data_IF_145088309042
#
_entry.id   IF_145088309042
#
_cell.length_a   1.000
_cell.length_b   1.000
_cell.length_c   1.000
_cell.angle_alpha   90.00
_cell.angle_beta   90.00
_cell.angle_gamma   90.00
#
_symmetry.space_group_name_H-M   'P 1'
#
loop_
_entity.id
_entity.type
_entity.pdbx_description
1 polymer ?
#
# COMPACT_ATOMS: atom_id res chain seq x y z
N UNK A 1 -0.49 39.26 -51.12
CA UNK A 1 0.76 38.43 -51.89
C UNK A 1 2.06 38.69 -50.48
N UNK A 2 2.38 37.33 -50.34
CA UNK A 2 3.87 37.62 -49.19
C UNK A 2 5.05 36.74 -49.88
N UNK A 3 5.90 37.13 -50.07
CA UNK A 3 6.71 37.14 -51.09
C UNK A 3 7.99 36.20 -49.63
N UNK A 4 8.52 35.12 -49.90
CA UNK A 4 9.69 34.44 -48.91
C UNK A 4 10.87 35.33 -48.52
N UNK A 5 11.06 36.18 -47.58
CA UNK A 5 11.83 36.96 -47.43
C UNK A 5 13.60 36.08 -47.05
N UNK A 6 13.26 34.90 -46.66
CA UNK A 6 14.51 34.22 -46.50
C UNK A 6 14.49 32.76 -47.11
N UNK A 7 15.76 32.25 -47.73
CA UNK A 7 16.00 30.96 -47.50
C UNK A 7 16.32 30.37 -46.22
N UNK A 8 15.24 29.39 -45.92
CA UNK A 8 14.79 28.72 -44.68
C UNK A 8 15.37 27.30 -45.04
N UNK A 9 16.17 26.64 -44.22
CA UNK A 9 16.97 25.58 -44.37
C UNK A 9 16.01 24.55 -44.12
N UNK A 10 14.55 24.56 -43.63
CA UNK A 10 13.71 23.01 -43.15
C UNK A 10 12.60 22.99 -44.26
N UNK A 11 12.60 21.62 -44.49
CA UNK A 11 11.63 20.89 -45.01
C UNK A 11 9.90 21.26 -45.09
N UNK A 12 9.97 21.71 -43.78
CA UNK A 12 8.25 22.19 -43.18
C UNK A 12 8.32 23.38 -43.87
N UNK A 13 8.78 23.89 -44.48
CA UNK A 13 8.58 25.50 -45.46
C UNK A 13 7.75 25.02 -46.42
N UNK A 14 7.93 23.77 -47.24
CA UNK A 14 7.18 23.28 -48.56
C UNK A 14 5.63 23.09 -47.66
N UNK A 15 4.47 23.13 -46.35
CA UNK A 15 3.80 22.34 -46.13
C UNK A 15 3.35 23.70 -45.36
N UNK A 16 3.55 24.85 -45.12
CA UNK A 16 3.57 26.01 -44.71
C UNK A 16 3.64 27.40 -45.88
N UNK A 17 2.47 28.61 -45.33
CA UNK A 17 2.90 29.90 -45.58
C UNK A 17 3.50 30.57 -44.88
N UNK A 18 4.30 31.52 -45.50
CA UNK A 18 5.17 32.25 -44.58
C UNK A 18 4.43 33.85 -44.79
N UNK A 19 3.79 33.95 -43.28
CA UNK A 19 3.21 35.36 -43.30
C UNK A 19 3.47 36.24 -42.27
N UNK A 20 4.18 37.70 -42.61
CA UNK A 20 4.74 38.33 -41.84
C UNK A 20 3.71 39.37 -41.86
N UNK A 21 3.50 40.16 -40.26
CA UNK A 21 2.51 41.03 -40.45
C UNK A 21 3.55 42.06 -39.42
N UNK A 22 4.19 43.24 -39.89
CA UNK A 22 5.34 43.82 -39.56
C UNK A 22 6.34 43.25 -38.57
N UNK A 23 6.76 43.36 -37.89
CA UNK A 23 8.06 42.57 -37.12
C UNK A 23 7.52 40.95 -36.81
N UNK A 24 6.35 40.79 -36.61
CA UNK A 24 5.62 38.99 -36.11
C UNK A 24 5.99 38.26 -37.83
N UNK A 25 6.50 37.38 -37.43
CA UNK A 25 6.73 36.37 -38.27
C UNK A 25 6.28 34.76 -38.15
N UNK A 26 5.52 34.38 -39.12
CA UNK A 26 4.67 33.10 -38.67
C UNK A 26 4.77 32.39 -39.12
N UNK A 27 4.75 30.70 -39.22
CA UNK A 27 4.40 29.44 -40.34
C UNK A 27 3.04 29.11 -39.95
N UNK A 28 2.30 29.28 -41.28
CA UNK A 28 0.58 28.62 -41.24
C UNK A 28 0.46 27.75 -41.80
N UNK A 29 0.13 26.91 -41.75
CA UNK A 29 0.24 25.04 -41.66
C UNK A 29 -0.88 25.11 -43.54
N UNK A 30 -0.31 24.73 -44.53
CA UNK A 30 -1.40 25.30 -45.90
C UNK A 30 -2.53 23.97 -45.79
N UNK A 31 -1.84 23.34 -45.07
CA UNK A 31 -3.14 21.58 -45.47
C UNK A 31 -4.00 22.19 -43.97
N UNK A 32 -3.91 22.42 -43.59
CA UNK A 32 -5.29 23.11 -42.68
C UNK A 32 -5.63 24.48 -43.12
N UNK A 33 -5.75 25.19 -44.01
CA UNK A 33 -6.33 25.98 -44.83
C UNK A 33 -7.20 25.58 -46.38
N UNK A 34 -6.37 24.64 -46.42
CA UNK A 34 -7.04 23.64 -47.71
C UNK A 34 -8.08 22.52 -47.05
N UNK A 35 -7.96 22.19 -45.63
CA UNK A 35 -8.99 21.67 -44.93
C UNK A 35 -10.34 22.36 -44.54
N UNK A 36 -10.33 23.86 -44.80
CA UNK A 36 -11.54 24.47 -44.35
C UNK A 36 -11.32 24.57 -42.74
N UNK A 37 -10.45 24.21 -42.34
CA UNK A 37 -10.33 24.20 -40.21
C UNK A 37 -10.65 25.61 -40.00
N UNK A 38 -11.66 25.83 -38.90
CA UNK A 38 -11.86 26.82 -38.09
C UNK A 38 -11.11 27.57 -37.83
N UNK A 39 -9.70 26.87 -37.40
CA UNK A 39 -8.62 27.55 -36.93
C UNK A 39 -7.35 26.92 -37.44
N UNK A 40 -6.57 27.38 -38.74
CA UNK A 40 -5.69 26.71 -39.21
C UNK A 40 -4.07 27.27 -38.23
N UNK A 41 -3.73 26.11 -37.92
CA UNK A 41 -2.42 25.71 -36.72
C UNK A 41 -1.22 26.62 -37.60
N UNK A 42 -0.81 27.77 -36.69
CA UNK A 42 -0.41 29.07 -36.27
C UNK A 42 1.15 28.54 -35.47
N UNK A 43 2.47 29.08 -36.07
CA UNK A 43 3.71 28.59 -35.46
C UNK A 43 4.92 29.87 -35.47
N UNK A 44 5.20 30.17 -34.45
CA UNK A 44 6.31 31.11 -34.75
C UNK A 44 7.24 30.85 -35.97
N UNK A 45 8.38 32.04 -36.62
CA UNK A 45 9.15 31.34 -37.78
C UNK A 45 10.34 31.09 -36.75
N UNK A 46 10.82 31.51 -35.65
CA UNK A 46 11.72 31.05 -35.15
C UNK A 46 11.38 29.89 -34.22
N UNK A 47 12.41 28.52 -34.41
CA UNK A 47 11.76 27.32 -33.75
C UNK A 47 10.88 26.30 -34.02
N UNK A 48 11.92 25.41 -35.21
CA UNK A 48 10.90 24.71 -36.23
C UNK A 48 10.44 23.37 -35.78
N UNK A 49 10.28 22.83 -34.29
CA UNK A 49 9.96 21.79 -33.84
C UNK A 49 8.64 21.83 -33.32
N UNK A 50 7.69 22.56 -33.44
CA UNK A 50 6.37 22.70 -32.58
C UNK A 50 5.57 22.48 -34.14
N UNK A 51 5.96 23.22 -35.52
CA UNK A 51 5.82 22.51 -36.73
C UNK A 51 6.31 21.27 -37.20
N UNK A 52 7.35 20.47 -36.74
CA UNK A 52 7.51 19.29 -37.20
C UNK A 52 6.43 18.30 -36.41
N UNK A 53 6.20 18.67 -35.12
CA UNK A 53 4.89 17.81 -34.58
C UNK A 53 3.75 17.80 -35.01
N UNK A 54 3.33 19.47 -35.48
CA UNK A 54 2.23 18.85 -36.01
C UNK A 54 2.27 18.56 -37.27
N UNK A 55 3.09 18.52 -38.26
CA UNK A 55 2.62 17.98 -39.41
C UNK A 55 2.80 16.54 -39.26
N UNK A 56 3.82 16.26 -38.02
CA UNK A 56 3.23 14.87 -37.74
C UNK A 56 2.42 14.36 -37.17
N UNK A 57 1.59 14.99 -36.05
CA UNK A 57 0.50 14.69 -35.26
C UNK A 57 -1.00 14.68 -36.03
N UNK A 58 -1.13 15.51 -36.03
CA UNK A 58 -2.60 15.85 -37.11
C UNK A 58 -2.49 16.01 -38.93
N UNK A 59 -1.57 15.55 -39.09
CA UNK A 59 -1.37 15.27 -41.21
C UNK A 59 -0.18 14.23 -41.28
N UNK A 60 0.37 13.14 -40.18
CA UNK A 60 0.88 12.24 -40.42
C UNK A 60 1.95 12.19 -41.74
N UNK A 61 2.26 13.95 -41.65
CA UNK A 61 3.77 13.76 -42.54
C UNK A 61 4.86 13.39 -42.08
N UNK A 62 5.53 12.54 -42.02
CA UNK A 62 6.91 12.28 -41.43
C UNK A 62 8.14 13.28 -42.79
N UNK A 63 9.08 13.47 -41.83
CA UNK A 63 10.53 13.84 -41.96
C UNK A 63 10.82 13.22 -43.22
N UNK A 64 11.34 13.57 -44.53
CA UNK A 64 12.12 12.70 -45.59
C UNK A 64 13.45 12.42 -45.09
N UNK A 65 14.31 11.35 -45.71
CA UNK A 65 15.34 11.05 -45.48
C UNK A 65 16.44 12.06 -45.41
N UNK A 66 17.22 11.67 -44.29
CA UNK A 66 18.38 13.28 -44.11
C UNK A 66 17.78 14.22 -43.70
N UNK A 67 16.27 14.15 -43.25
CA UNK A 67 16.00 15.77 -42.54
C UNK A 67 15.51 15.46 -41.19
N UNK A 68 15.42 16.69 -40.42
CA UNK A 68 15.35 16.78 -39.05
C UNK A 68 14.06 16.42 -38.77
N UNK A 69 13.77 15.20 -38.18
CA UNK A 69 12.70 14.26 -37.67
C UNK A 69 11.92 15.17 -36.49
N UNK A 70 10.71 15.03 -36.42
CA UNK A 70 9.83 16.12 -35.00
C UNK A 70 9.88 15.13 -33.72
N UNK A 71 10.04 15.46 -32.61
CA UNK A 71 9.62 14.42 -31.71
C UNK A 71 8.79 13.88 -31.13
N UNK A 72 8.11 13.97 -31.76
CA UNK A 72 6.21 13.21 -31.70
C UNK A 72 7.03 11.67 -32.26
N UNK A 73 7.94 12.17 -33.86
CA UNK A 73 7.95 11.11 -34.46
C UNK A 73 9.12 10.29 -34.36
N UNK A 74 9.95 10.72 -33.50
CA UNK A 74 11.49 10.42 -33.19
C UNK A 74 10.61 9.20 -31.69
N UNK A 75 9.17 9.55 -31.24
CA UNK A 75 8.99 9.03 -29.89
C UNK A 75 8.30 7.59 -30.54
N UNK A 76 7.73 8.02 -31.50
CA UNK A 76 7.03 6.68 -32.49
C UNK A 76 8.09 5.53 -33.08
N UNK A 77 8.96 6.19 -33.60
CA UNK A 77 9.98 5.25 -34.45
C UNK A 77 10.31 4.74 -32.81
N UNK A 78 10.94 4.95 -32.03
CA UNK A 78 11.53 5.02 -30.70
C UNK A 78 10.50 4.01 -30.04
N UNK A 79 9.11 3.82 -30.27
CA UNK A 79 8.52 3.05 -29.55
C UNK A 79 7.87 1.43 -30.46
N UNK A 80 8.24 1.64 -31.89
CA UNK A 80 8.32 0.63 -32.35
C UNK A 80 9.11 -0.29 -32.33
N UNK A 81 10.84 0.58 -32.32
CA UNK A 81 12.31 -0.14 -32.09
C UNK A 81 12.05 -1.42 -30.60
N UNK A 82 11.59 -1.05 -29.46
CA UNK A 82 10.73 -1.56 -28.26
C UNK A 82 10.35 -2.66 -28.50
N UNK A 83 10.10 -3.76 -29.11
CA UNK A 83 9.77 -4.89 -29.87
C UNK A 83 8.46 -5.45 -29.04
N UNK A 84 7.58 -4.37 -29.45
CA UNK A 84 6.02 -5.23 -29.58
C UNK A 84 5.70 -6.05 -29.71
N UNK A 85 6.35 -7.37 -29.51
CA UNK A 85 5.87 -8.47 -30.29
C UNK A 85 4.04 -8.80 -30.27
N UNK A 86 3.22 -8.71 -31.37
CA UNK A 86 2.24 -8.47 -31.56
C UNK A 86 1.31 -10.30 -30.88
N UNK A 87 0.05 -10.23 -30.38
CA UNK A 87 -0.25 -11.31 -29.81
C UNK A 87 -0.16 -12.59 -30.43
N UNK A 88 -0.71 -11.85 -31.84
CA UNK A 88 -0.48 -13.17 -32.97
C UNK A 88 1.53 -13.79 -33.10
N UNK A 89 2.30 -13.06 -33.18
CA UNK A 89 3.62 -13.61 -32.75
C UNK A 89 3.70 -14.49 -31.99
N UNK A 90 3.65 -14.30 -30.77
CA UNK A 90 3.60 -14.81 -29.77
C UNK A 90 2.98 -15.66 -29.36
N UNK A 91 1.84 -16.38 -29.60
CA UNK A 91 1.27 -17.64 -30.01
C UNK A 91 1.78 -18.19 -31.46
N UNK A 92 2.42 -17.64 -32.44
CA UNK A 92 2.40 -18.14 -33.64
C UNK A 92 1.09 -18.02 -34.46
N UNK A 93 0.41 -17.43 -34.61
CA UNK A 93 -1.23 -17.39 -35.41
C UNK A 93 -0.70 -16.50 -36.75
N UNK A 94 -1.38 -16.80 -37.75
CA UNK A 94 -1.38 -16.22 -39.02
C UNK A 94 -2.63 -15.27 -38.97
N UNK A 95 -2.24 -14.03 -39.20
CA UNK A 95 -3.15 -13.29 -38.99
C UNK A 95 -4.02 -13.05 -40.35
N UNK A 96 -3.52 -13.53 -41.34
CA UNK A 96 -4.52 -13.61 -42.97
C UNK A 96 -5.29 -14.33 -42.66
N UNK A 97 -5.06 -15.90 -41.76
CA UNK A 97 -6.37 -16.58 -41.74
C UNK A 97 -7.53 -15.77 -40.74
N UNK A 98 -8.61 -15.48 -41.39
CA UNK A 98 -9.43 -14.74 -40.34
C UNK A 98 -10.02 -16.15 -39.14
N UNK A 99 -10.05 -17.46 -38.97
CA UNK A 99 -10.20 -18.23 -37.85
C UNK A 99 -8.69 -17.74 -36.91
N UNK A 100 -7.72 -17.50 -37.23
CA UNK A 100 -6.66 -17.45 -36.08
C UNK A 100 -6.42 -15.52 -36.20
N UNK A 101 -6.99 -14.57 -36.87
CA UNK A 101 -7.37 -13.47 -36.46
C UNK A 101 -8.53 -13.32 -35.09
N UNK A 102 -9.09 -14.00 -35.20
CA UNK A 102 -10.28 -14.18 -34.52
C UNK A 102 -10.05 -14.63 -33.14
N UNK A 103 -9.14 -15.69 -33.03
CA UNK A 103 -8.39 -15.96 -31.76
C UNK A 103 -7.40 -14.99 -31.26
N UNK A 104 -6.94 -14.51 -31.85
CA UNK A 104 -5.57 -13.73 -31.45
C UNK A 104 -6.73 -12.31 -30.63
N UNK A 105 -7.83 -11.92 -31.70
CA UNK A 105 -8.59 -10.75 -31.09
C UNK A 105 -9.08 -11.17 -29.60
N UNK A 106 -9.67 -12.82 -29.55
CA UNK A 106 -10.74 -13.40 -28.80
C UNK A 106 -9.93 -12.85 -27.44
N UNK A 107 -8.10 -13.30 -27.15
CA UNK A 107 -6.98 -13.02 -26.41
C UNK A 107 -7.35 -11.09 -25.79
N UNK A 108 -7.30 -10.54 -26.55
CA UNK A 108 -6.90 -9.04 -26.25
C UNK A 108 -8.32 -8.59 -25.89
N UNK A 109 -9.50 -9.35 -26.01
CA UNK A 109 -10.84 -9.08 -25.53
C UNK A 109 -11.41 -9.61 -24.42
N UNK A 110 -10.67 -10.79 -23.92
CA UNK A 110 -10.74 -11.29 -22.69
C UNK A 110 -9.75 -11.02 -21.92
N UNK A 111 -9.34 -10.34 -21.87
CA UNK A 111 -8.20 -9.89 -21.17
C UNK A 111 -8.75 -8.63 -20.28
N UNK A 112 -9.58 -7.94 -19.17
CA UNK A 112 -9.67 -7.30 -18.54
C UNK A 112 -7.81 -6.54 -17.67
N UNK A 113 -7.50 -5.50 -18.23
CA UNK A 113 -6.29 -4.77 -17.68
C UNK A 113 -6.46 -4.69 -16.18
N UNK A 114 -7.96 -3.57 -15.94
CA UNK A 114 -7.73 -3.14 -14.64
C UNK A 114 -8.02 -4.37 -13.55
N UNK A 115 -9.24 -5.75 -14.07
CA UNK A 115 -9.02 -6.42 -13.21
C UNK A 115 -7.94 -6.81 -12.63
N UNK A 116 -6.90 -7.44 -13.77
CA UNK A 116 -5.98 -8.20 -13.41
C UNK A 116 -5.17 -7.20 -12.27
N UNK A 117 -5.23 -5.64 -12.38
CA UNK A 117 -4.40 -4.85 -11.83
C UNK A 117 -4.83 -5.17 -10.11
N UNK A 118 -6.26 -4.96 -10.20
CA UNK A 118 -7.19 -5.09 -8.71
C UNK A 118 -6.75 -5.95 -8.26
N UNK A 119 -6.73 -7.53 -9.04
CA UNK A 119 -5.93 -8.52 -8.07
C UNK A 119 -4.75 -8.68 -7.24
N UNK A 120 -4.14 -8.05 -8.22
CA UNK A 120 -2.59 -7.73 -7.92
C UNK A 120 -2.39 -7.23 -6.66
N UNK A 121 -3.12 -5.99 -6.60
CA UNK A 121 -3.56 -4.90 -5.68
C UNK A 121 -3.85 -5.39 -4.48
N UNK A 122 -4.96 -6.38 -4.67
CA UNK A 122 -5.94 -7.08 -3.35
C UNK A 122 -4.85 -7.99 -2.84
N UNK A 123 -4.25 -8.95 -3.72
CA UNK A 123 -3.41 -9.73 -3.03
C UNK A 123 -1.95 -9.42 -2.33
N UNK A 124 -1.44 -8.12 -2.66
CA UNK A 124 -0.49 -7.45 -2.10
C UNK A 124 -0.90 -6.68 -0.66
N UNK A 125 -2.10 -6.24 -0.50
CA UNK A 125 -2.70 -6.34 0.74
C UNK A 125 -2.69 -7.13 2.24
N UNK A 126 -3.51 -8.04 0.91
CA UNK A 126 -4.07 -9.41 1.90
C UNK A 126 -3.02 -10.21 2.52
N UNK A 127 -1.90 -10.45 1.80
CA UNK A 127 -0.99 -10.86 2.15
C UNK A 127 0.05 -10.20 2.33
N UNK A 128 -0.13 -8.67 3.19
CA UNK A 128 1.10 -7.81 3.44
C UNK A 128 2.46 -7.66 2.66
N UNK A 129 2.43 -7.95 1.55
CA UNK A 129 3.73 -8.19 0.28
C UNK A 129 4.00 -6.79 0.59
N UNK A 130 5.69 -6.91 -0.20
CA UNK A 130 6.47 -5.24 -0.15
C UNK A 130 5.34 -5.13 -1.97
N UNK A 131 5.59 -4.01 -2.01
CA UNK A 131 5.40 -3.16 -2.82
C UNK A 131 6.39 -4.01 -4.39
N UNK A 132 7.29 -3.96 -4.13
CA UNK A 132 8.03 -4.34 -4.76
C UNK A 132 8.33 -5.88 -5.25
N UNK A 133 7.44 -6.70 -4.94
CA UNK A 133 7.19 -7.87 -5.18
C UNK A 133 6.47 -8.11 -6.85
N UNK A 134 5.50 -6.62 -7.14
CA UNK A 134 5.24 -6.45 -8.32
C UNK A 134 5.94 -6.19 -8.98
N UNK A 135 7.54 -6.02 -9.03
CA UNK A 135 8.36 -5.83 -10.17
C UNK A 135 9.28 -6.34 -10.01
N UNK A 136 8.61 -8.14 -9.20
CA UNK A 136 9.67 -9.07 -9.47
C UNK A 136 9.69 -9.84 -10.91
N UNK A 137 10.98 -10.21 -11.26
CA UNK A 137 11.64 -10.37 -12.39
C UNK A 137 10.55 -11.67 -12.99
N UNK A 138 10.99 -12.62 -11.75
CA UNK A 138 10.23 -14.42 -11.79
C UNK A 138 8.78 -14.10 -12.19
N UNK A 139 8.47 -12.82 -11.12
CA UNK A 139 7.19 -12.81 -11.05
C UNK A 139 5.83 -12.22 -12.51
N UNK A 140 6.81 -11.34 -13.18
CA UNK A 140 6.55 -10.88 -14.14
C UNK A 140 6.47 -12.09 -15.28
N UNK A 141 7.32 -12.97 -15.45
CA UNK A 141 7.53 -13.65 -16.14
C UNK A 141 6.62 -15.02 -16.13
N UNK A 142 6.20 -15.03 -14.96
CA UNK A 142 5.05 -16.12 -14.60
C UNK A 142 3.61 -15.18 -15.27
N UNK A 143 3.35 -14.31 -15.22
CA UNK A 143 2.36 -13.86 -15.52
C UNK A 143 2.12 -13.40 -17.37
N UNK A 144 2.93 -13.16 -17.67
CA UNK A 144 3.19 -13.46 -19.52
C UNK A 144 3.60 -14.44 -19.97
N UNK A 145 3.75 -15.51 -19.08
CA UNK A 145 3.35 -17.01 -19.54
C UNK A 145 2.03 -17.25 -19.56
N UNK A 146 1.58 -17.32 -18.20
CA UNK A 146 -0.03 -17.62 -17.71
C UNK A 146 -0.95 -16.56 -18.97
N UNK A 147 -0.44 -15.50 -19.47
CA UNK A 147 -1.05 -15.01 -20.22
C UNK A 147 -0.38 -13.49 -20.66
N UNK A 148 0.33 -13.67 -22.29
CA UNK A 148 0.40 -12.21 -23.00
C UNK A 148 0.16 -11.11 -22.91
N UNK A 149 -1.18 -11.21 -22.90
CA UNK A 149 -1.62 -9.91 -22.64
C UNK A 149 -1.41 -9.31 -21.58
N UNK A 150 -1.36 -9.71 -20.75
CA UNK A 150 0.00 -8.71 -19.10
C UNK A 150 0.63 -7.92 -19.56
N UNK A 151 2.16 -8.61 -20.78
CA UNK A 151 3.13 -7.40 -20.94
C UNK A 151 2.22 -6.49 -22.30
N UNK A 152 1.49 -7.15 -23.18
CA UNK A 152 1.63 -6.41 -24.50
C UNK A 152 0.61 -4.98 -23.88
N UNK A 153 -0.46 -5.30 -23.03
CA UNK A 153 -1.21 -4.39 -22.48
C UNK A 153 -0.47 -3.71 -21.61
N UNK A 154 0.78 -3.58 -21.08
CA UNK A 154 1.11 -3.26 -20.17
C UNK A 154 0.26 -3.12 -18.29
N UNK A 155 -0.36 -4.42 -18.17
CA UNK A 155 -0.81 -4.62 -17.32
C UNK A 155 -0.25 -4.58 -15.98
N UNK A 156 1.39 -5.29 -15.83
CA UNK A 156 1.98 -4.96 -14.96
C UNK A 156 2.71 -3.67 -13.77
N UNK A 157 2.54 -3.47 -12.47
CA UNK A 157 2.27 -2.71 -11.47
C UNK A 157 3.74 -2.22 -11.81
N UNK A 158 4.09 -1.10 -11.36
CA UNK A 158 5.69 -0.57 -10.21
C UNK A 158 4.80 -0.78 -9.04
N UNK A 159 5.87 -0.59 -8.16
CA UNK A 159 6.15 -0.61 -6.67
C UNK A 159 4.97 1.00 -6.45
N UNK A 160 5.98 1.90 -6.80
CA UNK A 160 4.94 3.36 -7.00
C UNK A 160 3.49 3.04 -7.73
N UNK A 161 3.10 2.68 -8.24
CA UNK A 161 1.87 1.91 -8.78
C UNK A 161 0.83 1.71 -7.85
N UNK A 162 1.49 0.66 -7.63
CA UNK A 162 0.53 -0.24 -6.17
C UNK A 162 0.35 0.61 -5.07
N UNK A 163 1.09 1.42 -4.97
CA UNK A 163 0.89 2.28 -3.37
C UNK A 163 -0.05 3.10 -3.68
N UNK A 164 0.43 3.77 -5.24
CA UNK A 164 -1.10 4.96 -5.77
C UNK A 164 -2.21 4.37 -5.86
N UNK A 165 -2.49 3.17 -5.77
CA UNK A 165 -3.62 2.16 -6.13
C UNK A 165 -4.24 2.02 -5.16
N UNK A 166 -3.51 1.60 -4.03
CA UNK A 166 -3.51 1.25 -2.58
C UNK A 166 -4.48 2.45 -2.33
N UNK A 167 -3.83 4.02 -1.89
CA UNK A 167 -4.26 4.69 -1.20
C UNK A 167 -5.34 5.39 -2.01
N UNK A 168 -5.39 5.61 -3.28
CA UNK A 168 -6.76 5.79 -3.97
C UNK A 168 -7.64 4.96 -3.96
N UNK A 169 -7.68 3.78 -3.86
CA UNK A 169 -8.49 2.84 -3.30
C UNK A 169 -8.63 2.92 -1.70
N UNK A 170 -8.41 3.45 -0.94
CA UNK A 170 -8.22 3.89 0.63
C UNK A 170 -9.51 4.76 0.84
N UNK A 171 -8.96 5.95 -0.11
CA UNK A 171 -9.78 7.21 -0.45
C UNK A 171 -10.88 7.18 -0.59
N UNK A 172 -10.88 6.53 -1.77
CA UNK A 172 -12.87 6.19 -2.25
C UNK A 172 -13.50 5.34 -1.51
N UNK A 173 -12.99 4.09 -0.84
CA UNK A 173 -13.88 3.42 0.50
C UNK A 173 -14.03 4.41 1.78
N UNK A 174 -13.04 5.27 1.91
CA UNK A 174 -13.03 5.65 3.09
C UNK A 174 -14.39 6.67 3.05
N UNK A 175 -15.06 7.47 2.15
CA UNK A 175 -16.38 7.99 2.07
C UNK A 175 -17.19 7.13 2.27
N UNK A 176 -17.43 5.78 2.07
CA UNK A 176 -18.21 4.51 2.41
C UNK A 176 -18.68 4.48 3.90
N UNK A 177 -16.87 4.22 4.30
CA UNK A 177 -17.13 4.41 6.15
C UNK A 177 -17.35 5.53 6.66
N UNK A 178 -17.46 6.85 6.52
CA UNK A 178 -17.99 7.88 6.81
C UNK A 178 -19.41 7.43 7.18
N UNK A 179 -19.98 7.31 5.66
CA UNK A 179 -21.56 6.96 5.54
C UNK A 179 -21.81 6.06 7.13
N UNK A 180 -21.25 4.61 6.95
CA UNK A 180 -21.70 3.52 7.74
C UNK A 180 -21.60 4.31 8.99
N UNK A 181 -20.28 5.26 9.51
CA UNK A 181 -20.62 5.54 11.33
C UNK A 181 -21.59 6.39 11.23
N UNK A 182 -22.01 7.59 10.81
CA UNK A 182 -22.45 8.43 10.55
C UNK A 182 -23.86 7.82 10.79
N UNK A 183 -24.59 7.02 9.83
CA UNK A 183 -25.84 6.07 9.64
C UNK A 183 -25.74 5.07 11.35
N UNK A 184 -24.82 4.93 12.22
CA UNK A 184 -24.92 4.21 13.25
C UNK A 184 -26.00 4.47 14.10
N UNK A 185 -26.59 3.81 14.55
CA UNK A 185 -28.19 3.66 15.54
C UNK A 185 -27.86 4.34 17.13
N UNK A 186 -26.49 3.94 17.15
CA UNK A 186 -25.83 4.32 18.51
C UNK A 186 -24.58 5.11 18.86
N UNK A 187 -24.03 5.25 19.47
CA UNK A 187 -22.91 5.69 20.08
C UNK A 187 -21.77 5.10 19.20
N UNK A 188 -20.83 5.55 19.22
CA UNK A 188 -19.36 4.85 18.61
C UNK A 188 -18.47 4.89 19.57
N UNK A 189 -18.27 3.88 20.00
CA UNK A 189 -16.98 3.75 20.91
C UNK A 189 -15.61 3.56 20.30
N UNK A 190 -14.20 4.06 21.04
CA UNK A 190 -13.28 3.79 20.21
C UNK A 190 -12.14 3.24 21.15
N UNK A 191 -11.26 2.20 20.76
CA UNK A 191 -10.03 2.33 21.25
C UNK A 191 -8.88 2.87 21.05
N UNK A 192 -7.51 3.48 21.29
CA UNK A 192 -6.54 3.31 21.14
C UNK A 192 -5.37 2.73 21.38
N UNK A 193 -4.33 2.30 20.90
CA UNK A 193 -3.41 1.79 21.57
C UNK A 193 -1.93 1.67 20.96
N UNK A 194 -0.96 2.52 21.64
CA UNK A 194 0.21 2.96 20.98
C UNK A 194 1.29 1.98 21.05
N UNK A 195 2.03 1.46 20.02
CA UNK A 195 2.84 0.60 20.00
C UNK A 195 4.69 1.43 19.10
N UNK A 196 5.35 1.18 19.62
CA UNK A 196 6.47 1.29 18.81
C UNK A 196 7.31 0.57 16.99
N UNK A 197 7.34 1.02 16.33
CA UNK A 197 7.61 -0.10 15.01
C UNK A 197 8.98 -0.67 15.27
N UNK A 198 9.24 -1.86 14.58
CA UNK A 198 10.87 -2.18 14.74
C UNK A 198 11.49 -0.89 14.65
N UNK A 199 10.74 -0.32 13.01
CA UNK A 199 12.28 0.95 12.34
C UNK A 199 11.79 2.65 13.52
N UNK A 200 11.14 1.93 14.84
CA UNK A 200 11.29 3.08 15.77
C UNK A 200 10.08 4.70 15.64
N UNK A 201 9.13 3.91 14.81
CA UNK A 201 8.14 5.04 14.84
C UNK A 201 6.93 4.53 15.61
N UNK A 202 6.67 5.56 16.47
CA UNK A 202 5.61 5.99 17.57
C UNK A 202 3.95 5.87 16.53
N UNK A 203 3.64 4.63 16.67
CA UNK A 203 2.31 4.46 15.81
C UNK A 203 1.20 4.53 16.82
N UNK A 204 0.21 4.72 16.66
CA UNK A 204 -1.24 4.59 17.48
C UNK A 204 -2.47 3.71 17.06
N UNK A 205 -2.89 2.61 16.79
CA UNK A 205 -4.01 2.29 16.17
C UNK A 205 -5.34 2.55 16.98
N UNK A 206 -5.82 2.89 15.90
CA UNK A 206 -7.02 4.08 16.27
C UNK A 206 -8.30 2.69 15.71
N UNK A 207 -9.09 2.52 16.56
CA UNK A 207 -10.07 1.42 15.90
C UNK A 207 -11.59 2.19 17.05
N UNK A 208 -12.70 1.73 16.28
CA UNK A 208 -13.73 2.45 16.39
C UNK A 208 -15.13 0.77 16.47
N UNK A 209 -16.18 1.16 17.38
CA UNK A 209 -16.73 -0.20 17.85
C UNK A 209 -17.98 0.56 17.86
N UNK A 210 -19.51 -0.13 16.66
CA UNK A 210 -20.61 0.82 16.54
C UNK A 210 -21.45 -0.76 16.09
N UNK A 211 -23.18 -0.04 16.14
CA UNK A 211 -23.66 -0.97 16.46
C UNK A 211 -23.93 -1.04 14.21
N UNK A 212 -24.25 -1.62 13.55
CA UNK A 212 -24.38 -1.41 12.39
C UNK A 212 -26.53 -1.08 12.32
N UNK A 213 -27.06 -0.92 10.99
CA UNK A 213 -28.66 -1.10 10.82
C UNK A 213 -29.11 -2.38 11.49
N UNK A 214 -28.39 -3.61 11.47
CA UNK A 214 -29.03 -4.81 12.01
C UNK A 214 -29.32 -4.73 13.23
N UNK A 215 -28.49 -3.65 13.87
CA UNK A 215 -28.13 -4.14 15.35
C UNK A 215 -27.12 -4.94 15.78
N UNK A 216 -25.97 -5.38 15.16
CA UNK A 216 -25.08 -6.04 15.30
C UNK A 216 -23.81 -5.24 15.45
N UNK A 217 -23.04 -5.66 16.35
CA UNK A 217 -21.68 -5.03 16.46
C UNK A 217 -20.61 -5.22 15.65
N UNK A 218 -20.36 -4.48 15.20
CA UNK A 218 -18.84 -4.14 14.34
C UNK A 218 -18.10 -2.96 14.70
N UNK A 219 -16.46 -3.40 14.17
CA UNK A 219 -15.71 -2.90 14.34
C UNK A 219 -14.86 -2.32 13.00
N UNK A 220 -14.24 -1.56 13.46
CA UNK A 220 -13.46 -0.86 11.94
C UNK A 220 -12.24 -0.05 12.61
N UNK A 221 -11.12 -0.19 12.11
CA UNK A 221 -10.01 0.05 12.33
C UNK A 221 -9.92 1.98 11.04
N UNK A 222 -10.12 2.85 12.03
CA UNK A 222 -10.09 4.25 11.95
C UNK A 222 -8.63 4.68 11.23
N UNK A 223 -7.71 4.37 11.49
CA UNK A 223 -6.27 5.24 11.40
C UNK A 223 -5.06 4.53 12.23
N UNK A 224 -3.59 4.71 11.95
CA UNK A 224 -2.97 4.53 12.09
C UNK A 224 -1.73 5.32 12.04
N UNK A 225 -1.53 6.47 13.11
CA UNK A 225 -1.05 7.98 12.70
C UNK A 225 0.00 7.60 13.63
N UNK A 226 1.57 8.44 13.19
CA UNK A 226 2.20 8.51 13.34
C UNK A 226 2.50 9.70 14.61
N UNK A 227 2.68 9.39 15.64
CA UNK A 227 2.95 10.70 16.80
C UNK A 227 4.72 10.79 16.72
N UNK A 228 4.83 11.48 15.75
CA UNK A 228 6.35 11.99 15.43
C UNK A 228 6.96 12.80 16.72
N UNK A 229 6.51 13.01 17.81
CA UNK A 229 6.90 14.35 18.69
C UNK A 229 6.80 13.42 19.93
N UNK A 230 7.09 14.29 21.38
CA UNK A 230 7.42 14.04 22.48
C UNK A 230 5.88 12.96 22.88
N UNK A 231 5.76 11.85 22.94
CA UNK A 231 4.38 11.22 23.53
C UNK A 231 3.76 11.65 24.97
N UNK A 232 3.20 12.69 24.82
CA UNK A 232 2.29 13.33 25.61
C UNK A 232 0.99 13.28 25.66
N UNK A 233 0.14 12.87 26.17
CA UNK A 233 -1.52 12.77 26.36
C UNK A 233 -1.73 14.11 25.50
N UNK A 234 -1.45 15.10 25.36
CA UNK A 234 -2.26 15.95 24.63
C UNK A 234 -1.80 16.04 23.08
N UNK A 235 -0.43 15.25 22.63
CA UNK A 235 -0.18 15.06 21.07
C UNK A 235 -1.23 13.69 20.82
N UNK A 236 -0.98 12.68 21.54
CA UNK A 236 -2.15 11.26 21.36
C UNK A 236 -3.43 12.27 21.10
N UNK A 237 -3.75 12.74 22.44
CA UNK A 237 -5.21 13.18 21.68
C UNK A 237 -5.32 14.22 20.59
N UNK A 238 -4.60 15.33 20.20
CA UNK A 238 -4.48 16.02 19.04
C UNK A 238 -4.65 14.51 17.81
N UNK A 239 -3.96 13.92 17.55
CA UNK A 239 -4.16 12.87 16.21
C UNK A 239 -5.24 12.04 16.06
N UNK A 240 -5.59 11.56 17.66
CA UNK A 240 -6.91 10.68 17.78
C UNK A 240 -8.14 11.80 17.10
N UNK A 241 -8.45 12.90 17.87
CA UNK A 241 -9.39 14.03 17.40
C UNK A 241 -9.19 14.69 15.81
N UNK A 242 -7.74 14.74 15.17
CA UNK A 242 -7.73 14.51 13.92
C UNK A 242 -8.41 13.62 13.19
N UNK A 243 -8.68 12.23 13.52
CA UNK A 243 -9.13 11.27 12.78
C UNK A 243 -10.23 10.97 13.38
N UNK A 244 -10.98 11.37 14.20
CA UNK A 244 -12.60 11.68 14.49
C UNK A 244 -12.98 12.27 13.54
N UNK A 245 -12.59 13.72 13.87
CA UNK A 245 -13.11 15.01 12.92
C UNK A 245 -13.17 14.59 10.83
N UNK A 246 -11.89 13.56 10.68
CA UNK A 246 -12.00 13.24 9.38
C UNK A 246 -12.81 12.49 9.17
N UNK A 247 -13.84 11.31 9.85
CA UNK A 247 -14.70 10.71 9.73
C UNK A 247 -15.63 11.52 10.04
N UNK A 248 -16.42 12.32 10.44
CA UNK A 248 -17.05 13.50 10.95
C UNK A 248 -17.60 13.41 11.78
N UNK A 249 -17.36 12.35 13.05
CA UNK A 249 -17.86 11.36 14.05
C UNK A 249 -17.95 11.58 15.20
N UNK A 250 -17.76 13.12 15.69
CA UNK A 250 -17.00 14.07 16.86
C UNK A 250 -18.21 14.08 17.66
N UNK A 251 -19.87 14.30 17.25
CA UNK A 251 -20.92 14.02 17.73
C UNK A 251 -21.42 12.95 18.15
N UNK A 252 -21.14 11.86 17.89
CA UNK A 252 -21.42 10.23 18.46
C UNK A 252 -20.64 10.21 18.99
N UNK A 253 -19.40 10.22 19.31
CA UNK A 253 -18.61 9.37 20.20
C UNK A 253 -19.18 8.98 21.11
N UNK A 254 -19.03 7.70 21.96
CA UNK A 254 -19.70 7.29 23.43
C UNK A 254 -18.10 6.93 24.30
N UNK A 255 -17.69 5.82 24.22
CA UNK A 255 -16.92 5.67 25.51
C UNK A 255 -15.42 4.84 24.86
N UNK A 256 -14.44 5.21 25.31
CA UNK A 256 -13.07 5.16 24.92
C UNK A 256 -12.05 3.20 25.63
N UNK A 257 -11.75 2.57 25.44
CA UNK A 257 -11.27 1.39 25.84
C UNK A 257 -9.97 1.52 25.46
N UNK A 258 -9.17 1.89 26.44
CA UNK A 258 -7.64 2.48 26.69
C UNK A 258 -6.83 1.38 27.82
N UNK A 259 -5.68 1.19 27.64
CA UNK A 259 -4.72 0.71 28.60
C UNK A 259 -4.59 1.37 29.84
N UNK A 260 -3.67 1.30 31.00
CA UNK A 260 -2.95 1.52 32.22
C UNK A 260 -2.49 3.16 31.90
N UNK A 261 -1.67 3.11 30.78
CA UNK A 261 -1.13 4.24 30.67
C UNK A 261 -1.14 5.31 31.21
N UNK A 262 -0.36 6.26 31.86
CA UNK A 262 -0.46 7.82 32.67
C UNK A 262 -1.12 9.24 31.39
N UNK A 263 -0.27 8.77 30.39
CA UNK A 263 -0.20 9.57 29.15
C UNK A 263 -1.93 9.28 28.86
N UNK A 264 -2.72 8.26 28.91
CA UNK A 264 -3.98 7.98 28.51
C UNK A 264 -4.79 8.86 29.25
N UNK A 265 -4.74 9.08 30.58
CA UNK A 265 -5.43 9.78 30.99
C UNK A 265 -5.00 11.62 31.12
N UNK A 266 -3.89 12.20 30.49
CA UNK A 266 -3.59 12.94 30.22
C UNK A 266 -4.76 13.46 28.48
N UNK A 267 -4.47 12.33 27.85
CA UNK A 267 -4.99 12.82 26.65
C UNK A 267 -6.62 12.10 26.62
N UNK A 268 -7.51 11.47 27.58
CA UNK A 268 -8.95 11.64 27.85
C UNK A 268 -9.15 12.69 28.65
N UNK A 269 -8.12 13.75 29.06
CA UNK A 269 -8.78 15.19 29.57
C UNK A 269 -8.80 15.62 28.54
N UNK A 270 -7.93 16.19 27.36
CA UNK A 270 -8.12 16.56 26.07
C UNK A 270 -9.02 16.70 25.76
N UNK A 271 -9.33 15.31 24.96
CA UNK A 271 -10.56 14.69 24.29
C UNK A 271 -12.02 15.15 25.42
N UNK A 272 -11.70 14.65 26.31
CA UNK A 272 -13.55 15.06 26.78
C UNK A 272 -13.26 16.62 27.03
N UNK A 273 -12.42 17.25 27.18
CA UNK A 273 -12.57 19.13 26.91
C UNK A 273 -13.12 19.40 25.52
N UNK A 274 -12.15 19.13 24.24
CA UNK A 274 -12.74 19.17 23.12
C UNK A 274 -14.14 18.77 22.72
N UNK A 275 -14.40 17.57 23.25
CA UNK A 275 -15.98 16.81 22.56
C UNK A 275 -17.16 17.23 23.73
N UNK A 276 -16.74 18.16 24.79
CA UNK A 276 -17.43 18.16 25.00
C UNK A 276 -18.20 17.61 26.67
N UNK A 277 -17.25 16.74 26.96
CA UNK A 277 -17.33 15.21 28.17
C UNK A 277 -16.30 15.00 29.18
N UNK A 278 -16.79 14.40 30.57
CA UNK A 278 -15.75 14.24 31.41
C UNK A 278 -15.05 13.01 30.83
N UNK A 279 -14.23 13.52 30.70
CA UNK A 279 -12.81 11.84 29.86
C UNK A 279 -12.68 10.71 30.59
N UNK A 280 -12.47 10.87 32.34
CA UNK A 280 -11.98 9.90 32.90
C UNK A 280 -13.96 8.95 33.38
N UNK A 281 -14.47 9.86 33.02
CA UNK A 281 -16.36 8.84 32.97
C UNK A 281 -16.42 8.11 31.47
N UNK A 282 -15.75 8.50 30.79
CA UNK A 282 -16.08 8.05 29.45
C UNK A 282 -14.45 6.59 29.13
N UNK A 283 -14.11 6.80 29.98
CA UNK A 283 -12.36 5.96 29.65
C UNK A 283 -12.62 4.40 30.98
N UNK A 284 -12.79 3.55 29.90
CA UNK A 284 -12.97 2.02 30.30
C UNK A 284 -11.71 1.69 30.21
N UNK A 285 -11.05 1.06 31.26
CA UNK A 285 -9.92 0.41 31.20
C UNK A 285 -9.53 -1.34 30.70
N UNK A 286 -8.85 -1.28 29.60
CA UNK A 286 -8.49 -2.69 28.67
C UNK A 286 -8.31 -3.76 30.23
N UNK A 287 -9.16 -4.54 29.68
CA UNK A 287 -9.64 -5.61 30.61
C UNK A 287 -8.33 -6.62 29.97
N UNK A 288 -7.81 -6.85 28.90
CA UNK A 288 -6.80 -7.47 28.57
C UNK A 288 -5.73 -7.14 29.38
N UNK A 289 -5.04 -5.82 29.30
CA UNK A 289 -3.94 -5.25 29.86
C UNK A 289 -3.68 -5.62 31.15
N UNK A 290 -5.56 -5.54 32.44
CA UNK A 290 -5.49 -5.58 33.86
C UNK A 290 -4.96 -6.73 33.63
N UNK A 291 -5.48 -8.06 33.10
CA UNK A 291 -5.13 -9.00 33.37
C UNK A 291 -4.15 -9.81 33.15
N UNK A 292 -2.86 -8.93 31.64
CA UNK A 292 -1.93 -8.99 31.59
C UNK A 292 -0.90 -8.59 32.96
N UNK A 293 -1.41 -7.40 33.16
CA UNK A 293 -0.78 -6.87 34.34
C UNK A 293 -0.85 -7.76 35.83
N UNK A 294 -2.06 -8.56 36.23
CA UNK A 294 -2.12 -9.30 37.34
C UNK A 294 -1.35 -10.80 37.11
N UNK A 295 -1.51 -11.29 35.77
CA UNK A 295 -0.31 -12.35 35.52
C UNK A 295 0.99 -12.26 35.41
N UNK A 296 1.23 -10.65 35.12
CA UNK A 296 3.16 -10.68 35.42
C UNK A 296 3.32 -10.19 36.94
N UNK A 297 1.99 -9.48 37.83
CA UNK A 297 2.60 -9.46 39.42
C UNK A 297 2.36 -10.98 40.11
N UNK A 298 1.75 -11.71 39.75
CA UNK A 298 1.96 -13.53 40.13
C UNK A 298 2.97 -14.09 39.49
N UNK A 299 3.67 -13.99 38.77
CA UNK A 299 4.85 -14.99 37.97
C UNK A 299 5.95 -14.07 38.34
N UNK A 300 6.10 -12.58 38.31
CA UNK A 300 7.39 -12.01 38.53
C UNK A 300 7.73 -11.29 40.27
N UNK A 301 6.72 -11.30 40.54
CA UNK A 301 6.37 -10.34 41.53
C UNK A 301 6.37 -9.08 41.61
N UNK A 302 7.09 -8.30 42.71
CA UNK A 302 7.16 -6.76 42.37
C UNK A 302 7.97 -6.34 41.42
N UNK A 303 7.46 -5.28 40.73
CA UNK A 303 8.31 -4.29 39.20
C UNK A 303 8.09 -4.96 38.78
N UNK A 304 7.51 -5.54 37.76
CA UNK A 304 7.56 -6.52 36.62
C UNK A 304 8.29 -5.98 35.06
N UNK A 305 7.85 -4.50 35.25
CA UNK A 305 8.07 -3.45 34.05
C UNK A 305 9.74 -3.31 33.92
N UNK A 306 10.37 -2.90 35.78
CA UNK A 306 11.74 -3.06 35.73
C UNK A 306 12.55 -3.92 34.89
N UNK A 307 12.16 -5.50 35.54
CA UNK A 307 12.53 -6.32 34.89
C UNK A 307 13.00 -6.48 33.73
N UNK A 308 11.41 -6.42 33.03
CA UNK A 308 11.28 -6.35 31.63
C UNK A 308 12.44 -5.19 30.65
N UNK A 309 12.27 -4.37 31.06
CA UNK A 309 13.68 -3.31 30.73
C UNK A 309 14.80 -3.75 30.83
N UNK A 310 15.86 -4.57 31.62
CA UNK A 310 16.92 -4.99 31.59
C UNK A 310 16.80 -6.68 30.75
N UNK A 311 16.42 -6.97 30.17
CA UNK A 311 15.76 -8.15 28.89
C UNK A 311 16.52 -6.95 27.56
N UNK A 312 17.24 -7.79 26.54
CA UNK A 312 17.22 -7.68 25.31
C UNK A 312 16.01 -7.90 24.72
N UNK A 313 15.41 -9.30 25.04
CA UNK A 313 14.57 -10.05 24.43
C UNK A 313 14.97 -10.56 23.05
N UNK A 314 15.99 -10.89 23.33
CA UNK A 314 16.96 -12.18 22.12
C UNK A 314 16.86 -12.87 22.41
N UNK A 315 16.44 -13.67 21.02
CA UNK A 315 16.21 -15.58 21.40
C UNK A 315 16.97 -15.96 22.24
N UNK A 316 18.43 -15.38 21.94
CA UNK A 316 19.87 -15.88 22.91
C UNK A 316 20.13 -15.26 23.99
N UNK A 317 19.87 -15.55 25.27
CA UNK A 317 20.00 -15.14 26.42
C UNK A 317 21.93 -14.77 26.43
N UNK A 318 22.43 -14.19 27.04
CA UNK A 318 23.56 -13.57 27.40
C UNK A 318 23.46 -14.27 29.11
N UNK A 319 24.73 -14.61 29.35
CA UNK A 319 24.66 -14.72 31.09
C UNK A 319 23.95 -14.03 31.50
N UNK A 320 24.09 -12.44 31.21
CA UNK A 320 23.47 -11.80 32.21
C UNK A 320 21.71 -11.61 32.52
N UNK A 321 21.57 -11.71 31.29
CA UNK A 321 19.65 -12.50 31.26
C UNK A 321 19.45 -13.41 31.63
N UNK A 322 20.61 -14.62 31.80
CA UNK A 322 20.48 -15.73 31.95
C UNK A 322 19.97 -15.85 33.65
N UNK A 323 21.36 -15.14 34.35
CA UNK A 323 21.13 -14.85 35.82
C UNK A 323 19.77 -13.49 35.92
N UNK A 324 19.29 -12.88 35.65
CA UNK A 324 18.20 -11.92 36.25
C UNK A 324 17.16 -13.11 35.96
N UNK A 325 17.02 -13.85 34.94
CA UNK A 325 15.90 -15.05 34.91
C UNK A 325 15.88 -15.52 36.13
N UNK A 326 17.04 -16.35 36.72
CA UNK A 326 17.52 -17.12 37.39
C UNK A 326 16.71 -16.40 38.74
N UNK A 327 17.36 -15.11 39.05
CA UNK A 327 16.76 -14.83 40.39
C UNK A 327 15.43 -14.34 40.10
N UNK A 328 14.33 -14.73 39.01
CA UNK A 328 12.61 -14.62 39.41
C UNK A 328 12.11 -16.14 40.16
N UNK A 329 13.02 -16.61 40.17
CA UNK A 329 12.46 -18.34 41.03
C UNK A 329 12.07 -19.10 40.48
N UNK A 330 11.64 -20.06 40.90
CA UNK A 330 10.80 -21.22 39.94
C UNK A 330 10.34 -20.75 38.37
N UNK A 331 9.77 -19.73 38.64
CA UNK A 331 9.46 -19.23 37.08
C UNK A 331 10.25 -18.66 36.19
N UNK A 332 11.50 -18.44 36.96
CA UNK A 332 12.80 -17.52 36.20
C UNK A 332 13.64 -18.80 35.69
N UNK A 333 13.77 -20.30 36.30
CA UNK A 333 14.27 -21.41 35.89
C UNK A 333 14.13 -22.41 35.41
N UNK A 334 12.54 -22.29 35.08
CA UNK A 334 12.05 -22.98 34.12
C UNK A 334 11.81 -22.14 32.73
N UNK A 335 11.90 -20.57 32.59
CA UNK A 335 12.17 -19.97 31.57
C UNK A 335 13.48 -20.41 30.81
N UNK A 336 14.44 -20.53 31.84
CA UNK A 336 15.90 -20.62 31.08
C UNK A 336 16.07 -21.50 30.54
N UNK A 337 14.97 -23.09 31.54
CA UNK A 337 15.45 -24.49 30.88
C UNK A 337 14.53 -24.46 29.61
N UNK A 338 13.32 -24.23 29.40
CA UNK A 338 12.60 -23.95 28.17
C UNK A 338 13.84 -23.41 27.31
N UNK A 339 14.25 -22.52 27.12
CA UNK A 339 15.21 -21.54 26.42
C UNK A 339 16.01 -22.44 26.18
N UNK A 340 17.03 -23.24 26.61
CA UNK A 340 18.12 -24.04 26.48
C UNK A 340 17.72 -25.57 25.80
N UNK A 341 16.42 -26.13 25.88
CA UNK A 341 15.89 -27.11 25.27
C UNK A 341 15.25 -26.45 23.90
N UNK A 342 14.44 -25.13 23.59
CA UNK A 342 14.56 -24.94 22.25
C UNK A 342 15.73 -24.78 21.36
N UNK A 343 17.05 -24.44 22.04
CA UNK A 343 17.93 -23.98 21.29
C UNK A 343 19.08 -25.45 20.67
N UNK A 344 18.40 -26.55 21.22
CA UNK A 344 19.44 -27.68 21.44
C UNK A 344 18.50 -28.91 20.87
N UNK A 345 18.72 -28.86 19.86
CA UNK A 345 18.22 -30.33 19.17
C UNK A 345 18.52 -31.47 19.85
N UNK A 346 19.42 -31.93 20.69
CA UNK A 346 19.55 -32.49 21.26
C UNK A 346 18.82 -32.79 22.82
N UNK A 347 18.62 -31.47 23.17
CA UNK A 347 17.66 -31.23 24.50
C UNK A 347 16.09 -31.29 23.78
N UNK A 348 15.80 -30.76 23.16
CA UNK A 348 14.59 -30.97 22.45
C UNK A 348 14.12 -32.45 22.17
N UNK A 349 15.33 -33.21 21.53
CA UNK A 349 15.01 -34.74 21.25
C UNK A 349 14.46 -35.44 22.53
N UNK A 350 15.60 -35.12 23.38
CA UNK A 350 15.67 -36.09 24.56
C UNK A 350 14.29 -35.40 25.67
N UNK A 351 13.87 -34.20 25.30
CA UNK A 351 12.46 -33.96 26.31
C UNK A 351 11.50 -34.48 25.25
N UNK A 352 11.48 -35.09 24.21
CA UNK A 352 10.36 -35.22 23.48
C UNK A 352 10.26 -37.16 24.03
N UNK A 353 11.44 -37.50 24.08
CA UNK A 353 11.53 -39.00 24.67
C UNK A 353 11.08 -38.90 25.94
N UNK A 354 11.38 -37.95 27.02
CA UNK A 354 10.89 -38.38 28.22
C UNK A 354 9.38 -38.09 28.30
N UNK A 355 8.84 -37.26 27.17
CA UNK A 355 7.58 -37.47 27.04
C UNK A 355 6.43 -38.23 26.57
N UNK A 356 6.87 -38.62 25.29
CA UNK A 356 6.64 -40.55 24.84
C UNK A 356 6.53 -41.35 25.63
N UNK A 357 7.62 -41.52 26.78
CA UNK A 357 7.61 -42.65 27.80
C UNK A 357 6.93 -42.49 28.56
N UNK A 358 6.27 -41.11 28.91
CA UNK A 358 5.50 -40.96 30.21
C UNK A 358 4.03 -40.86 29.57
N UNK A 359 3.66 -40.94 28.34
CA UNK A 359 2.60 -40.95 27.93
C UNK A 359 2.02 -42.27 27.43
N UNK A 360 3.06 -42.78 27.05
CA UNK A 360 2.60 -44.67 27.04
C UNK A 360 2.60 -45.84 28.02
N UNK A 361 3.11 -44.78 29.24
CA UNK A 361 2.94 -45.43 30.52
C UNK A 361 1.86 -44.77 31.63
N UNK A 362 1.01 -44.35 30.74
CA UNK A 362 -0.13 -43.68 31.35
C UNK A 362 -1.42 -44.56 31.02
N UNK A 363 -2.34 -44.81 32.05
CA UNK A 363 -3.46 -45.93 31.74
C UNK A 363 -4.55 -45.06 31.43
N UNK A 364 -4.64 -43.91 30.94
CA UNK A 364 -5.82 -43.19 30.53
C UNK A 364 -5.33 -43.21 28.56
N UNK A 365 -5.81 -43.98 28.30
CA UNK A 365 -5.94 -44.06 26.60
C UNK A 365 -6.01 -42.58 25.86
N UNK A 366 -6.21 -41.67 26.14
CA UNK A 366 -6.49 -40.13 25.59
C UNK A 366 -5.26 -39.59 25.77
N UNK A 367 -4.63 -39.95 26.89
CA UNK A 367 -3.14 -39.37 26.78
C UNK A 367 -1.90 -40.38 26.05
N UNK A 368 -2.16 -41.50 26.25
CA UNK A 368 -1.20 -42.11 25.00
C UNK A 368 -1.73 -41.94 23.83
N UNK A 369 -2.42 -41.57 23.40
CA UNK A 369 -3.23 -41.11 22.04
C UNK A 369 -2.62 -39.65 21.68
N UNK A 370 -1.69 -39.15 22.68
CA UNK A 370 -1.32 -37.69 22.62
C UNK A 370 0.44 -37.93 22.01
N UNK A 371 0.78 -36.74 21.00
CA UNK A 371 2.17 -37.07 20.78
C UNK A 371 2.91 -35.91 21.32
N UNK A 372 4.25 -35.95 21.80
CA UNK A 372 5.50 -34.99 22.60
C UNK A 372 5.17 -33.63 21.90
N UNK A 373 4.86 -32.64 22.80
CA UNK A 373 5.04 -31.46 22.14
C UNK A 373 6.18 -30.61 22.21
N UNK A 374 6.19 -29.52 21.22
CA UNK A 374 7.60 -29.00 21.11
C UNK A 374 7.75 -27.88 22.25
#
# INVERSE_FOLDING_TARGET
WSQRVRDTNSWAWEYGYDIQKGNDRKWVCKICIRKNTLKPKTFTSTGIQNTLNHLYDDHRICAPEGKTKSASQLRAEGRKAKGQSSIAELMKLDTNKPREQAIANGFIKNFDKKHFQRLLMEWTVEANLSFETAEYDKLRKIFAYLNPCVKLCDANLSATSIRRKIVASYEQHKTKVMEVLQSSPGLIHVSFDGWRSGNRHALYGIMCFFQDEKNKPRKIVLGVPEVSTRHSGTNIAAEVLEIIDSYGIKNKIGYFTLDNAENNDSAMAVIGGELGFDGRKRRGRCFGHILNLSAKALLFGSNPEAFENQLSGAAALSETEHDLWRRRGPVGKLHNLVVDIDRSDVLSYLLRGVQQADMDQSIDPRVRARKPLN
#
